data_IF_965367734731
#
_entry.id   IF_965367734731
#
_cell.length_a   1.000
_cell.length_b   1.000
_cell.length_c   1.000
_cell.angle_alpha   90.00
_cell.angle_beta   90.00
_cell.angle_gamma   90.00
#
_symmetry.space_group_name_H-M   'P 1'
#
loop_
_entity.id
_entity.type
_entity.pdbx_description
1 polymer ?
#
# COMPACT_ATOMS: atom_id res chain seq x y z
N UNK A 1 -11.37 3.24 4.85
CA UNK A 1 -11.30 1.99 4.06
C UNK A 1 -12.90 1.42 3.65
N UNK A 2 -12.39 0.34 2.36
CA UNK A 2 -13.58 -0.35 1.75
C UNK A 2 -13.57 -1.43 2.58
N UNK A 3 -14.68 -2.29 3.12
CA UNK A 3 -14.67 -3.20 3.87
C UNK A 3 -15.68 -4.08 2.53
N UNK A 4 -15.69 -5.78 2.97
CA UNK A 4 -16.68 -6.76 2.60
C UNK A 4 -17.77 -6.81 2.68
N UNK A 5 -18.99 -7.51 2.21
CA UNK A 5 -20.30 -7.78 2.74
C UNK A 5 -20.38 -8.55 3.76
N UNK A 6 -20.78 -8.07 5.05
CA UNK A 6 -21.24 -9.38 6.01
C UNK A 6 -21.73 -9.31 6.35
N UNK A 7 -22.82 -10.50 7.09
CA UNK A 7 -23.63 -11.03 7.58
C UNK A 7 -23.78 -10.06 9.05
N UNK A 8 -24.44 -8.71 9.06
CA UNK A 8 -24.68 -7.45 10.70
C UNK A 8 -24.99 -8.74 12.14
N UNK A 9 -25.46 -9.45 12.22
CA UNK A 9 -25.89 -10.88 13.16
C UNK A 9 -24.83 -11.59 13.34
N UNK A 10 -24.12 -12.30 11.96
CA UNK A 10 -23.79 -13.52 12.49
C UNK A 10 -22.12 -13.22 11.97
N UNK A 11 -21.58 -11.89 11.40
CA UNK A 11 -20.47 -11.28 11.11
C UNK A 11 -19.38 -12.23 10.04
N UNK A 12 -20.51 -13.12 9.38
CA UNK A 12 -19.49 -14.01 8.27
C UNK A 12 -19.90 -13.36 6.88
N UNK A 13 -18.62 -13.25 6.28
CA UNK A 13 -18.47 -13.07 5.53
C UNK A 13 -19.36 -13.66 4.03
N UNK A 14 -20.05 -12.79 3.67
CA UNK A 14 -20.66 -13.06 2.43
C UNK A 14 -20.58 -12.81 0.80
N UNK A 15 -19.73 -11.90 0.68
CA UNK A 15 -19.77 -11.51 -0.48
C UNK A 15 -17.98 -10.46 -0.40
N UNK A 16 -17.25 -10.50 -1.23
CA UNK A 16 -15.72 -9.85 -1.00
C UNK A 16 -16.06 -8.46 -0.97
N UNK A 17 -15.17 -7.34 -1.37
CA UNK A 17 -15.65 -5.61 -1.33
C UNK A 17 -16.19 -5.15 -2.89
N UNK A 18 -17.37 -4.62 -3.04
CA UNK A 18 -17.41 -4.54 -4.22
C UNK A 18 -17.07 -3.42 -5.34
N UNK A 19 -15.62 -2.72 -4.65
CA UNK A 19 -15.63 -1.23 -4.70
C UNK A 19 -14.52 -1.86 -5.62
N UNK A 20 -13.44 -2.81 -5.40
CA UNK A 20 -12.38 -2.80 -6.34
C UNK A 20 -12.96 -4.68 -7.30
N UNK A 21 -12.48 -4.15 -8.62
CA UNK A 21 -12.49 -5.09 -9.40
C UNK A 21 -11.04 -5.60 -9.68
N UNK A 22 -10.70 -6.84 -8.52
CA UNK A 22 -9.95 -7.46 -8.76
C UNK A 22 -9.42 -8.28 -10.13
N UNK A 23 -10.54 -8.75 -11.19
CA UNK A 23 -10.22 -9.37 -12.62
C UNK A 23 -9.18 -9.32 -13.36
N UNK A 24 -8.72 -8.13 -13.29
CA UNK A 24 -7.24 -7.78 -14.53
C UNK A 24 -7.88 -8.53 -15.60
N UNK A 25 -9.27 -8.62 -16.24
CA UNK A 25 -9.33 -9.11 -17.92
C UNK A 25 -9.68 -10.69 -17.43
N UNK A 26 -9.49 -11.56 -16.22
CA UNK A 26 -9.30 -12.54 -15.92
C UNK A 26 -10.84 -13.08 -15.22
N UNK A 27 -11.20 -14.70 -15.40
CA UNK A 27 -11.95 -14.84 -14.42
C UNK A 27 -11.44 -14.89 -13.21
N UNK A 28 -12.41 -14.78 -12.26
CA UNK A 28 -12.53 -14.50 -11.07
C UNK A 28 -11.35 -15.76 -9.93
N UNK A 29 -11.72 -16.70 -10.76
CA UNK A 29 -11.29 -18.40 -10.07
C UNK A 29 -9.50 -18.26 -10.27
N UNK A 30 -8.85 -17.31 -11.08
CA UNK A 30 -7.67 -17.46 -11.64
C UNK A 30 -6.85 -15.97 -11.48
N UNK A 31 -7.85 -14.87 -10.55
CA UNK A 31 -6.98 -13.73 -10.43
C UNK A 31 -6.36 -13.73 -8.76
N UNK A 32 -4.91 -13.31 -8.55
CA UNK A 32 -4.57 -12.88 -7.32
C UNK A 32 -4.66 -11.59 -6.95
N UNK A 33 -5.27 -10.90 -7.93
CA UNK A 33 -5.86 -9.08 -7.62
C UNK A 33 -4.87 -8.29 -7.70
N UNK A 34 -3.59 -8.58 -8.37
CA UNK A 34 -2.66 -7.95 -9.17
C UNK A 34 -2.83 -7.05 -9.45
N UNK A 35 -3.56 -6.89 -10.54
CA UNK A 35 -4.72 -5.70 -11.22
C UNK A 35 -5.68 -5.49 -10.83
N UNK A 36 -5.77 -4.82 -10.00
CA UNK A 36 -6.97 -4.29 -9.35
C UNK A 36 -7.41 -2.88 -9.85
N UNK A 37 -8.59 -2.81 -10.01
CA UNK A 37 -8.97 -1.45 -10.15
C UNK A 37 -9.72 -1.22 -9.50
N UNK A 38 -10.82 0.39 -9.57
CA UNK A 38 -12.33 0.45 -9.14
C UNK A 38 -13.18 -0.15 -10.05
N UNK A 39 -14.05 -1.04 -9.63
CA UNK A 39 -15.53 -1.58 -10.09
C UNK A 39 -15.55 -0.25 -10.55
N UNK A 40 -16.11 1.11 -10.10
CA UNK A 40 -16.33 2.04 -10.78
C UNK A 40 -15.15 3.17 -11.00
N UNK A 41 -15.38 3.02 -12.75
CA UNK A 41 -14.48 4.24 -13.41
C UNK A 41 -14.57 5.46 -13.04
N UNK A 42 -15.63 6.47 -12.39
CA UNK A 42 -15.87 7.68 -12.25
C UNK A 42 -14.76 7.57 -10.64
N UNK A 43 -14.56 6.51 -9.80
CA UNK A 43 -13.75 7.27 -8.49
C UNK A 43 -12.33 7.33 -8.96
N UNK A 44 -11.67 7.29 -10.04
CA UNK A 44 -10.67 7.44 -10.53
C UNK A 44 -10.01 9.12 -10.13
N UNK A 45 -8.90 9.52 -9.85
CA UNK A 45 -8.04 10.28 -9.64
C UNK A 45 -9.25 11.03 -8.01
N UNK A 46 -9.71 10.52 -7.93
CA UNK A 46 -9.32 10.50 -5.82
C UNK A 46 -10.92 11.00 -5.64
N UNK A 47 -11.66 10.73 -6.74
CA UNK A 47 -13.49 10.66 -6.42
C UNK A 47 -13.88 9.61 -5.49
N UNK A 48 -13.71 9.00 -5.30
CA UNK A 48 -13.98 8.02 -4.29
C UNK A 48 -15.12 8.44 -3.59
N UNK A 49 -16.02 7.92 -3.28
CA UNK A 49 -17.35 8.22 -2.48
C UNK A 49 -17.46 7.88 -1.03
N UNK A 50 -17.61 8.90 -0.15
CA UNK A 50 -18.03 8.70 1.36
C UNK A 50 -16.26 8.99 2.17
N UNK A 51 -15.23 9.37 1.46
CA UNK A 51 -14.33 9.67 2.09
C UNK A 51 -14.18 10.67 2.91
N UNK A 52 -13.50 10.45 4.22
CA UNK A 52 -13.30 11.41 5.30
C UNK A 52 -12.07 12.32 4.97
N UNK A 53 -12.08 13.59 4.68
CA UNK A 53 -11.47 14.57 3.85
C UNK A 53 -11.30 15.53 4.89
N UNK A 54 -11.78 15.67 5.71
CA UNK A 54 -12.03 16.68 7.04
C UNK A 54 -10.56 16.25 8.29
N UNK A 55 -9.94 16.56 8.77
CA UNK A 55 -8.81 15.75 9.77
C UNK A 55 -8.74 14.07 9.72
N UNK A 56 -8.44 13.35 8.92
CA UNK A 56 -8.62 12.24 8.98
C UNK A 56 -7.46 11.88 9.94
N UNK A 57 -7.54 10.21 10.09
CA UNK A 57 -6.34 10.05 11.27
C UNK A 57 -5.41 9.88 10.44
N UNK A 58 -3.80 10.22 11.25
CA UNK A 58 -2.70 10.52 10.77
C UNK A 58 -2.04 8.94 11.58
N UNK A 59 -1.69 8.26 10.45
CA UNK A 59 -1.09 6.75 10.97
C UNK A 59 0.24 6.60 9.26
N UNK A 60 1.07 5.62 9.87
CA UNK A 60 2.70 5.40 9.52
C UNK A 60 2.16 3.88 8.82
N UNK A 61 1.57 3.05 9.78
CA UNK A 61 1.16 1.50 9.97
C UNK A 61 -0.56 1.42 9.46
N UNK A 62 -0.76 0.57 8.65
CA UNK A 62 -2.51 -0.03 8.51
C UNK A 62 -2.63 -1.19 8.33
N UNK A 63 -2.92 -1.74 9.36
CA UNK A 63 -3.47 -3.36 8.55
C UNK A 63 -4.66 -3.58 7.73
N UNK A 64 -4.28 -4.06 6.05
CA UNK A 64 -5.23 -4.43 5.54
C UNK A 64 -5.68 -5.67 5.81
N UNK A 65 -7.19 -6.01 5.83
CA UNK A 65 -7.22 -7.76 6.17
C UNK A 65 -7.72 -7.96 4.61
N UNK A 66 -8.02 -9.21 4.34
CA UNK A 66 -8.38 -9.79 3.07
C UNK A 66 -9.51 -9.14 2.84
N UNK A 67 -9.63 -9.06 1.04
CA UNK A 67 -11.12 -8.10 0.69
C UNK A 67 -10.95 -7.06 1.22
N UNK A 68 -10.09 -6.32 1.41
CA UNK A 68 -10.45 -5.02 1.95
C UNK A 68 -9.43 -3.77 1.52
N UNK A 69 -9.36 -2.94 1.39
CA UNK A 69 -8.73 -1.76 0.68
C UNK A 69 -8.71 -0.29 1.79
N UNK A 70 -7.28 0.31 1.79
CA UNK A 70 -7.26 1.80 2.17
C UNK A 70 -6.70 2.46 0.78
N UNK A 71 -7.73 3.91 1.34
CA UNK A 71 -7.10 5.16 0.68
C UNK A 71 -6.54 6.12 1.52
N UNK A 72 -5.15 6.03 1.16
CA UNK A 72 -4.16 6.53 1.79
C UNK A 72 -3.87 8.22 0.93
N UNK A 73 -3.65 9.52 2.01
CA UNK A 73 -3.34 10.32 1.34
C UNK A 73 -1.71 10.85 1.93
N UNK A 74 -0.77 10.90 1.40
CA UNK A 74 0.65 11.58 1.51
C UNK A 74 0.54 12.93 0.80
N UNK A 75 1.66 13.69 1.71
CA UNK A 75 2.19 14.99 1.12
C UNK A 75 3.13 14.73 0.49
N UNK A 76 3.78 14.85 -0.37
CA UNK A 76 5.24 14.48 -0.89
C UNK A 76 5.99 15.97 -0.71
N UNK A 77 6.45 15.83 0.33
CA UNK A 77 7.21 17.35 0.99
C UNK A 77 8.68 17.22 1.42
N UNK A 78 9.19 16.01 1.25
CA UNK A 78 10.09 15.36 1.89
C UNK A 78 11.10 14.60 1.17
N UNK A 79 12.06 15.30 0.41
CA UNK A 79 12.73 14.85 -0.72
C UNK A 79 13.32 13.82 -0.59
N UNK A 80 13.32 12.41 -1.06
CA UNK A 80 14.06 11.23 -0.56
C UNK A 80 12.85 10.17 -1.17
N UNK A 81 14.15 9.16 -1.19
CA UNK A 81 13.49 7.50 -1.49
C UNK A 81 12.92 6.84 -0.34
N UNK A 82 11.49 6.77 0.01
CA UNK A 82 10.61 6.15 1.34
C UNK A 82 10.09 4.74 1.02
N UNK A 83 10.99 4.10 1.87
CA UNK A 83 10.17 2.70 1.88
C UNK A 83 8.85 2.32 2.28
N UNK A 84 8.18 1.64 1.58
CA UNK A 84 6.83 1.32 2.18
C UNK A 84 6.70 -0.35 1.73
N UNK A 85 6.47 -1.03 2.99
CA UNK A 85 6.67 -2.41 2.87
C UNK A 85 5.63 -3.12 3.67
N UNK A 86 5.75 -4.39 4.07
CA UNK A 86 4.65 -5.01 5.01
C UNK A 86 5.31 -5.24 6.24
N UNK A 87 4.99 -4.91 7.43
CA UNK A 87 5.77 -5.11 8.72
C UNK A 87 5.51 -6.37 8.91
N UNK A 88 5.37 -7.49 8.01
CA UNK A 88 5.14 -8.72 9.03
C UNK A 88 6.86 -9.05 7.78
N UNK A 89 8.00 -9.41 9.14
CA UNK A 89 9.08 -9.73 8.43
C UNK A 89 9.72 -10.93 7.38
N UNK A 90 8.91 -11.90 7.24
CA UNK A 90 8.99 -12.48 6.56
C UNK A 90 8.07 -12.58 4.89
N UNK A 91 7.45 -11.51 4.98
CA UNK A 91 6.37 -10.93 4.02
C UNK A 91 7.48 -10.10 3.45
N UNK A 92 8.15 -9.24 4.18
CA UNK A 92 8.97 -7.89 3.66
C UNK A 92 10.00 -8.78 3.12
N UNK A 93 10.69 -9.34 3.62
CA UNK A 93 12.14 -10.52 3.55
C UNK A 93 11.87 -10.83 1.74
N UNK A 94 10.75 -11.50 1.40
CA UNK A 94 9.87 -11.82 0.59
C UNK A 94 9.54 -10.95 -0.61
N UNK A 95 9.88 -10.10 -0.45
CA UNK A 95 9.78 -8.57 -1.36
C UNK A 95 8.53 -7.99 -1.49
N UNK A 96 7.90 -7.77 -0.34
CA UNK A 96 6.43 -7.43 -0.63
C UNK A 96 6.70 -5.99 -0.08
N UNK A 97 7.05 -5.02 -0.27
CA UNK A 97 7.80 -3.58 -0.45
C UNK A 97 8.06 -2.50 -1.79
N UNK A 98 8.03 -1.48 -1.82
CA UNK A 98 8.33 -0.73 -2.60
C UNK A 98 8.85 0.38 -2.34
N UNK A 99 9.74 1.50 -3.15
CA UNK A 99 9.83 2.27 -2.79
C UNK A 99 9.34 3.45 -3.53
N UNK A 100 8.73 4.63 -2.37
CA UNK A 100 8.72 5.86 -3.33
C UNK A 100 9.54 7.09 -3.16
N UNK A 101 9.90 7.14 -4.28
CA UNK A 101 10.85 8.29 -4.98
C UNK A 101 9.89 9.96 -4.95
N UNK A 102 10.23 10.55 -4.19
CA UNK A 102 10.10 12.01 -4.27
C UNK A 102 10.40 12.66 -5.30
N UNK A 103 12.17 12.86 -5.13
CA UNK A 103 12.62 13.61 -5.97
C UNK A 103 14.34 13.07 -5.70
N UNK A 104 14.69 13.05 -6.84
CA UNK A 104 16.15 12.38 -7.00
C UNK A 104 17.51 13.59 -7.44
N UNK A 105 16.91 15.00 -7.72
CA UNK A 105 17.71 16.08 -7.90
C UNK A 105 17.54 16.78 -6.47
N UNK A 106 16.68 16.03 -5.50
CA UNK A 106 17.06 17.27 -4.24
C UNK A 106 17.46 16.01 -3.17
N UNK A 107 18.15 15.12 -3.34
CA UNK A 107 18.81 13.90 -2.84
C UNK A 107 19.79 14.60 -1.52
N UNK A 108 20.50 14.65 -0.81
CA UNK A 108 21.51 15.31 0.18
C UNK A 108 22.56 14.44 -0.78
N UNK A 109 23.94 14.81 -0.71
CA UNK A 109 25.24 14.32 -0.85
C UNK A 109 25.00 12.98 0.50
N UNK A 110 25.48 12.13 -0.21
CA UNK A 110 26.38 10.61 0.93
C UNK A 110 27.36 11.58 2.11
N UNK A 111 26.47 11.44 3.48
CA UNK A 111 27.65 11.71 4.60
C UNK A 111 28.78 11.33 4.22
N UNK A 112 29.81 12.47 4.70
CA UNK A 112 31.46 11.48 5.16
C UNK A 112 31.27 10.14 5.67
N UNK A 113 32.76 9.33 5.34
CA UNK A 113 32.55 8.33 5.54
C UNK A 113 31.34 7.02 5.89
N UNK A 114 30.15 7.61 4.73
CA UNK A 114 28.97 6.22 4.83
C UNK A 114 29.31 5.18 4.09
N UNK A 115 28.33 4.35 4.76
CA UNK A 115 29.51 2.87 4.56
C UNK A 115 29.01 2.58 3.18
N UNK A 116 30.11 1.86 2.56
CA UNK A 116 29.70 1.33 1.24
C UNK A 116 29.60 -0.09 1.15
N UNK A 117 28.73 -0.95 0.04
CA UNK A 117 29.07 -2.30 -0.18
C UNK A 117 30.20 -2.78 0.21
N UNK A 118 30.74 -3.78 1.33
CA UNK A 118 31.72 -4.12 1.34
C UNK A 118 33.00 -3.27 2.63
N UNK A 119 32.40 -2.87 3.38
CA UNK A 119 32.98 -1.45 4.19
C UNK A 119 33.03 -2.20 5.20
N UNK A 120 32.18 -3.09 5.49
CA UNK A 120 32.50 -4.19 6.92
C UNK A 120 32.90 -5.42 6.75
N UNK A 121 34.56 -5.17 7.31
CA UNK A 121 34.89 -6.78 7.87
C UNK A 121 34.57 -7.32 8.20
N UNK A 122 34.36 -8.59 7.74
CA UNK A 122 33.77 -9.91 8.29
C UNK A 122 35.03 -10.39 9.75
N UNK A 123 35.20 -9.51 10.77
CA UNK A 123 35.80 -10.26 11.62
C UNK A 123 35.77 -12.00 11.83
N UNK A 124 37.07 -12.11 11.96
CA UNK A 124 37.43 -13.76 11.82
C UNK A 124 37.84 -14.32 13.31
#
# INVERSE_FOLDING_TARGET
MGYPVYNNTTGKLIAENPDIDCRGGVRYSKSFCNIATWANRCWLNGNVPDLVLKNPPQKDTLIIPSDRYAVIRIKADNPGLWLMHCHIELHATNGMAMILNESFTKLPGTPTNFPICRDFKNED
#
